data_IF_548520799519
#
_entry.id   IF_548520799519
#
_cell.length_a   1.000
_cell.length_b   1.000
_cell.length_c   1.000
_cell.angle_alpha   90.00
_cell.angle_beta   90.00
_cell.angle_gamma   90.00
#
_symmetry.space_group_name_H-M   'P 1'
#
loop_
_entity.id
_entity.type
_entity.pdbx_description
1 polymer ?
#
# COMPACT_ATOMS: atom_id res chain seq x y z
N UNK A 1 -5.31 -10.25 45.64
CA UNK A 1 -6.40 -10.76 44.70
C UNK A 1 -7.59 -9.30 43.95
N UNK A 2 -7.25 -8.09 44.92
CA UNK A 2 -8.23 -6.66 44.30
C UNK A 2 -7.72 -6.36 42.76
N UNK A 3 -6.30 -6.00 42.98
CA UNK A 3 -5.92 -5.87 41.38
C UNK A 3 -5.92 -6.64 40.11
N UNK A 4 -6.43 -8.01 40.25
CA UNK A 4 -7.00 -8.81 39.06
C UNK A 4 -8.36 -8.10 38.90
N UNK A 5 -9.34 -7.88 39.70
CA UNK A 5 -10.27 -7.55 39.72
C UNK A 5 -10.94 -5.98 39.18
N UNK A 6 -10.02 -5.08 39.09
CA UNK A 6 -9.58 -4.00 38.57
C UNK A 6 -9.10 -3.75 37.09
N UNK A 7 -7.86 -5.27 37.07
CA UNK A 7 -7.63 -5.20 35.85
C UNK A 7 -8.75 -5.50 34.62
N UNK A 8 -9.41 -6.45 35.13
CA UNK A 8 -10.69 -6.99 34.40
C UNK A 8 -11.99 -5.70 34.19
N UNK A 9 -12.23 -5.30 35.04
CA UNK A 9 -12.75 -3.72 34.83
C UNK A 9 -11.89 -3.04 33.82
N UNK A 10 -10.67 -2.88 33.61
CA UNK A 10 -10.05 -2.06 32.47
C UNK A 10 -10.05 -2.46 31.55
N UNK A 11 -9.92 -4.06 31.38
CA UNK A 11 -9.97 -4.53 29.47
C UNK A 11 -11.85 -4.77 29.83
N UNK A 12 -12.84 -4.78 30.31
CA UNK A 12 -14.09 -4.43 29.73
C UNK A 12 -14.53 -3.45 29.20
N UNK A 13 -14.27 -2.32 30.35
CA UNK A 13 -14.23 -1.00 29.80
C UNK A 13 -13.54 -1.05 28.41
N UNK A 14 -12.46 -0.98 28.02
CA UNK A 14 -11.74 -0.91 26.70
C UNK A 14 -12.73 -2.15 25.46
N UNK A 15 -13.07 -3.21 26.15
CA UNK A 15 -13.63 -3.80 25.22
C UNK A 15 -15.18 -3.17 24.42
N UNK A 16 -16.19 -2.60 25.28
CA UNK A 16 -17.16 -1.99 25.39
C UNK A 16 -17.03 -0.40 24.67
N UNK A 17 -15.84 0.03 24.70
CA UNK A 17 -15.47 1.19 23.67
C UNK A 17 -15.28 0.64 22.68
N UNK A 18 -14.62 -0.35 22.36
CA UNK A 18 -14.27 -0.46 20.82
C UNK A 18 -15.26 -0.86 20.20
N UNK A 19 -16.36 -1.66 21.17
CA UNK A 19 -18.08 -1.78 20.11
C UNK A 19 -18.38 -0.73 19.90
N UNK A 20 -18.69 -0.11 21.10
CA UNK A 20 -19.39 1.31 20.93
C UNK A 20 -18.78 2.48 19.81
N UNK A 21 -17.89 2.18 19.42
CA UNK A 21 -16.97 3.10 18.33
C UNK A 21 -17.11 2.34 17.12
N UNK A 22 -17.43 1.12 16.92
CA UNK A 22 -17.68 0.13 15.52
C UNK A 22 -15.83 0.31 15.14
N UNK A 23 -14.80 0.02 15.92
CA UNK A 23 -13.88 -0.63 15.63
C UNK A 23 -13.42 -1.97 15.04
N UNK A 24 -14.47 -2.85 16.58
CA UNK A 24 -14.21 -3.96 16.42
C UNK A 24 -15.10 -4.80 14.89
N UNK A 25 -15.96 -4.22 14.62
CA UNK A 25 -16.72 -4.61 13.41
C UNK A 25 -15.49 -4.29 12.13
N UNK A 26 -14.59 -3.21 12.08
CA UNK A 26 -14.11 -2.97 11.21
C UNK A 26 -13.07 -4.00 11.25
N UNK A 27 -12.50 -4.04 12.54
CA UNK A 27 -11.00 -5.06 12.71
C UNK A 27 -11.70 -6.84 12.04
N UNK A 28 -13.09 -7.09 12.19
CA UNK A 28 -13.90 -8.71 12.25
C UNK A 28 -13.62 -8.58 10.27
N UNK A 29 -14.30 -7.24 10.13
CA UNK A 29 -14.59 -7.33 8.58
C UNK A 29 -12.85 -7.38 7.56
N UNK A 30 -11.59 -6.39 8.00
CA UNK A 30 -10.30 -7.01 7.52
C UNK A 30 -10.19 -8.47 7.91
N UNK A 31 -9.80 -8.60 8.96
CA UNK A 31 -10.09 -10.37 8.86
C UNK A 31 -10.82 -10.97 8.28
N UNK A 32 -12.19 -11.14 8.59
CA UNK A 32 -12.81 -11.87 8.07
C UNK A 32 -12.86 -11.92 6.09
N UNK A 33 -12.13 -10.85 5.26
CA UNK A 33 -12.02 -11.07 3.75
C UNK A 33 -10.23 -11.39 3.69
N UNK A 34 -10.05 -12.17 4.64
CA UNK A 34 -8.88 -13.26 3.88
C UNK A 34 -9.73 -14.79 3.82
N UNK A 35 -9.97 -14.39 2.60
CA UNK A 35 -10.80 -15.62 1.76
C UNK A 35 -9.22 -16.09 1.63
N UNK A 36 -8.76 -17.66 1.50
CA UNK A 36 -7.57 -18.21 0.66
C UNK A 36 -8.05 -17.85 -0.87
N UNK A 37 -7.75 -17.21 -1.45
CA UNK A 37 -8.04 -17.31 -2.72
C UNK A 37 -6.45 -16.63 -2.75
N UNK A 38 -6.28 -18.40 -3.56
CA UNK A 38 -5.12 -18.66 -4.53
C UNK A 38 -5.14 -17.46 -5.85
N UNK A 39 -3.81 -16.94 -5.86
CA UNK A 39 -3.56 -16.17 -6.75
C UNK A 39 -3.63 -14.29 -6.94
N UNK A 40 -2.99 -13.83 -5.94
CA UNK A 40 -2.72 -12.60 -6.22
C UNK A 40 -1.39 -12.18 -4.95
N UNK A 41 0.16 -12.23 -5.23
CA UNK A 41 0.79 -11.78 -4.66
C UNK A 41 0.37 -10.36 -4.47
N UNK A 42 -0.13 -9.23 -3.78
CA UNK A 42 -0.18 -8.15 -3.24
C UNK A 42 0.02 -8.06 -2.00
N UNK A 43 0.87 -6.52 -1.90
CA UNK A 43 1.32 -6.36 -1.06
C UNK A 43 0.45 -6.69 0.45
N UNK A 44 0.69 -6.97 1.69
CA UNK A 44 0.26 -7.27 2.87
C UNK A 44 0.00 -6.12 3.41
N UNK A 45 -1.46 -5.46 3.59
CA UNK A 45 -1.69 -3.81 2.84
C UNK A 45 -2.12 -3.25 4.50
N UNK A 46 -2.07 -4.45 5.66
CA UNK A 46 -1.98 -3.48 6.79
C UNK A 46 -1.51 -4.99 7.89
N UNK A 47 -0.56 -4.48 7.96
CA UNK A 47 0.92 -5.45 9.11
C UNK A 47 -0.03 -5.40 10.47
N UNK A 48 -0.58 -6.41 10.43
CA UNK A 48 -1.51 -7.13 12.14
C UNK A 48 -0.13 -6.26 13.03
N UNK A 49 0.65 -6.76 13.15
CA UNK A 49 2.15 -5.88 14.13
C UNK A 49 1.72 -4.21 14.31
N UNK A 50 1.32 -3.28 13.09
CA UNK A 50 1.08 -1.77 13.30
C UNK A 50 -0.78 -1.62 13.88
N UNK A 51 -1.35 -2.64 13.28
CA UNK A 51 -2.85 -2.70 14.39
C UNK A 51 -2.63 -3.18 15.51
N UNK A 52 -1.85 -3.91 15.90
CA UNK A 52 -1.40 -4.08 17.19
C UNK A 52 -1.06 -3.00 18.36
N UNK A 53 0.10 -2.32 17.47
CA UNK A 53 0.77 -1.03 18.37
C UNK A 53 -0.15 0.15 18.32
N UNK A 54 -0.94 -0.23 17.70
CA UNK A 54 -2.38 0.87 17.51
C UNK A 54 -3.40 1.07 18.54
N UNK A 55 -3.70 -0.33 18.80
CA UNK A 55 -4.83 -0.64 19.69
C UNK A 55 -4.00 -0.82 21.13
N UNK A 56 -3.00 -0.62 21.35
CA UNK A 56 -1.70 -0.83 22.64
C UNK A 56 -1.90 0.58 23.06
N UNK A 57 -1.83 1.81 21.94
CA UNK A 57 -1.76 3.11 21.98
C UNK A 57 -2.79 3.61 22.41
N UNK A 58 -3.73 3.16 21.81
CA UNK A 58 -5.50 3.15 22.28
C UNK A 58 -6.37 2.61 23.28
N UNK A 59 -5.29 1.75 24.20
CA UNK A 59 -5.30 0.93 25.02
C UNK A 59 -4.72 1.82 26.98
N UNK A 60 -3.36 2.42 26.35
CA UNK A 60 -3.42 2.76 27.24
C UNK A 60 -3.15 4.63 27.27
N UNK A 61 -4.02 5.15 26.22
CA UNK A 61 -4.35 6.36 26.46
C UNK A 61 -5.05 6.62 27.88
N UNK A 62 -4.57 7.66 28.67
CA UNK A 62 -5.62 8.07 29.76
C UNK A 62 -7.04 8.67 29.86
N UNK A 63 -7.39 9.58 28.46
CA UNK A 63 -8.66 10.26 28.11
C UNK A 63 -8.69 9.11 26.70
N UNK A 64 -9.51 8.52 26.79
CA UNK A 64 -10.25 7.90 25.83
C UNK A 64 -10.76 8.91 24.23
N UNK A 65 -10.40 9.04 23.02
CA UNK A 65 -10.53 9.93 22.22
C UNK A 65 -12.05 9.77 22.03
N UNK A 66 -13.19 10.74 21.35
CA UNK A 66 -14.41 10.52 21.42
C UNK A 66 -14.95 9.83 19.97
N UNK A 67 -13.61 10.09 18.94
CA UNK A 67 -13.80 9.41 17.79
C UNK A 67 -12.62 8.01 17.57
N UNK A 68 -12.70 7.15 18.19
CA UNK A 68 -11.59 5.66 18.01
C UNK A 68 -11.34 5.20 16.42
N UNK A 69 -12.36 5.73 15.95
CA UNK A 69 -11.53 5.10 14.12
C UNK A 69 -11.04 5.92 13.78
N UNK A 70 -10.79 7.33 13.59
CA UNK A 70 -10.16 8.53 13.42
C UNK A 70 -9.24 8.51 13.63
N UNK A 71 -8.99 8.24 15.46
CA UNK A 71 -7.68 7.82 15.84
C UNK A 71 -6.84 7.07 15.17
N UNK A 72 -7.34 6.07 14.70
CA UNK A 72 -6.60 4.63 14.51
C UNK A 72 -6.34 4.89 12.99
N UNK A 73 -7.20 5.51 12.27
CA UNK A 73 -7.05 5.62 10.67
C UNK A 73 -5.90 6.77 10.99
N UNK A 74 -5.40 7.65 11.99
CA UNK A 74 -4.55 8.71 11.61
C UNK A 74 -3.02 8.15 11.65
N UNK A 75 -3.48 7.43 12.68
CA UNK A 75 -2.01 6.37 13.22
C UNK A 75 -1.59 5.02 12.39
N UNK A 76 -2.90 4.71 11.61
CA UNK A 76 -2.08 3.39 10.50
C UNK A 76 -1.97 3.87 9.02
N UNK A 77 -1.77 5.32 9.36
CA UNK A 77 -1.26 5.90 8.25
C UNK A 77 -2.32 5.87 7.15
N UNK A 78 -3.37 6.22 7.24
CA UNK A 78 -4.33 6.49 6.17
C UNK A 78 -4.38 7.70 5.93
N UNK A 79 -3.20 8.99 6.24
CA UNK A 79 -3.09 9.94 5.90
C UNK A 79 -2.29 9.42 4.82
N UNK A 80 -2.43 9.52 3.37
CA UNK A 80 -1.99 8.74 2.53
C UNK A 80 -0.53 9.16 2.03
N UNK A 81 0.08 8.17 1.33
CA UNK A 81 2.11 7.91 1.14
C UNK A 81 2.70 9.54 1.26
N UNK A 82 3.36 9.53 1.93
CA UNK A 82 4.38 10.93 2.52
C UNK A 82 4.38 11.88 1.39
N UNK A 83 3.80 13.19 1.01
CA UNK A 83 3.90 13.80 0.43
C UNK A 83 5.11 14.06 -0.34
N UNK A 84 6.42 14.20 -0.04
CA UNK A 84 7.43 13.84 -0.23
C UNK A 84 8.13 12.67 -1.25
N UNK A 85 7.06 11.41 -0.79
CA UNK A 85 7.61 9.73 -0.95
C UNK A 85 6.68 10.53 -2.52
N UNK A 86 5.30 10.92 -2.57
CA UNK A 86 4.11 10.59 -3.65
C UNK A 86 4.99 12.06 -5.02
N UNK A 87 5.84 13.37 -4.39
CA UNK A 87 6.43 14.08 -5.27
C UNK A 87 7.91 13.22 -6.13
N UNK A 88 8.65 12.64 -5.37
CA UNK A 88 9.39 11.62 -5.80
C UNK A 88 8.93 10.65 -6.44
N UNK A 89 8.16 9.79 -6.59
CA UNK A 89 7.62 9.03 -7.60
C UNK A 89 6.89 9.51 -8.26
N UNK A 90 6.28 10.63 -8.81
CA UNK A 90 5.63 11.81 -9.82
C UNK A 90 6.84 11.77 -10.75
N UNK A 91 8.18 12.69 -9.84
CA UNK A 91 9.53 12.73 -10.69
C UNK A 91 10.03 11.62 -11.56
N UNK A 92 10.11 10.36 -10.84
CA UNK A 92 10.16 9.29 -11.60
C UNK A 92 9.88 8.33 -12.90
N UNK A 93 8.01 8.86 -12.26
CA UNK A 93 7.38 8.22 -13.76
C UNK A 93 7.77 9.23 -14.89
N UNK A 94 7.84 10.92 -14.78
CA UNK A 94 7.77 11.22 -15.55
C UNK A 94 9.39 11.20 -16.23
N UNK A 95 10.34 11.11 -15.50
CA UNK A 95 12.00 10.50 -16.11
C UNK A 95 11.81 9.61 -16.97
N UNK A 96 11.20 8.34 -16.48
CA UNK A 96 11.19 6.99 -17.33
C UNK A 96 9.92 7.34 -18.26
N UNK A 97 8.85 7.95 -18.05
CA UNK A 97 8.14 8.58 -19.64
C UNK A 97 9.09 9.11 -21.01
N UNK A 98 10.11 10.31 -20.39
CA UNK A 98 10.67 10.74 -21.09
C UNK A 98 11.55 10.08 -21.98
N UNK A 99 12.32 9.11 -20.82
CA UNK A 99 13.39 7.89 -21.40
C UNK A 99 12.83 6.97 -22.27
N UNK A 100 11.77 6.40 -21.83
CA UNK A 100 10.68 6.04 -22.66
C UNK A 100 10.15 6.35 -24.15
N UNK A 101 9.93 7.59 -23.99
CA UNK A 101 9.94 8.05 -25.27
C UNK A 101 10.95 8.94 -26.67
N UNK A 102 11.91 9.13 -25.69
CA UNK A 102 13.44 8.95 -26.27
C UNK A 102 13.87 7.75 -26.97
N UNK A 103 13.50 6.47 -26.20
CA UNK A 103 14.35 5.30 -26.73
C UNK A 103 13.48 4.72 -27.79
N UNK A 104 11.92 5.88 -27.87
CA UNK A 104 10.94 4.85 -29.20
C UNK A 104 11.40 5.42 -29.77
N UNK A 105 11.75 7.06 -29.70
CA UNK A 105 12.13 7.44 -31.04
C UNK A 105 13.07 6.92 -31.50
N UNK A 106 14.30 6.74 -31.04
CA UNK A 106 16.00 6.21 -31.64
C UNK A 106 15.73 5.12 -32.17
N UNK A 107 14.65 4.12 -31.74
CA UNK A 107 14.39 2.72 -32.55
C UNK A 107 13.31 3.03 -33.50
N UNK A 108 12.79 3.74 -33.60
CA UNK A 108 11.92 4.31 -34.63
C UNK A 108 12.85 4.45 -36.25
N UNK A 109 13.63 6.06 -35.34
CA UNK A 109 14.86 6.30 -36.24
C UNK A 109 15.81 5.35 -37.13
N UNK A 110 16.14 4.45 -36.16
CA UNK A 110 17.01 2.69 -36.02
C UNK A 110 16.36 2.41 -37.11
N UNK A 111 14.96 1.94 -36.69
CA UNK A 111 14.62 1.15 -37.82
C UNK A 111 14.21 2.00 -39.06
N UNK A 112 13.99 2.71 -39.05
CA UNK A 112 13.76 3.95 -40.55
C UNK A 112 15.22 3.94 -41.18
N UNK A 113 16.25 3.65 -40.37
CA UNK A 113 17.49 4.04 -41.50
C UNK A 113 17.80 2.49 -41.69
N UNK A 114 17.71 1.51 -41.02
CA UNK A 114 18.01 -0.17 -41.31
C UNK A 114 16.73 -0.34 -42.80
N UNK A 115 15.47 0.05 -42.34
CA UNK A 115 14.82 -0.15 -44.05
C UNK A 115 15.30 0.75 -45.08
N UNK A 116 15.75 2.00 -45.00
CA UNK A 116 16.90 2.44 -46.16
C UNK A 116 17.99 2.02 -46.38
N UNK A 117 18.18 1.42 -45.04
CA UNK A 117 19.93 0.42 -45.16
C UNK A 117 19.32 -0.89 -45.80
N UNK A 118 18.56 -1.34 -46.06
CA UNK A 118 17.81 -1.85 -47.35
C UNK A 118 17.76 -2.18 -48.76
N UNK A 119 18.46 -1.40 -49.34
CA UNK A 119 18.79 -1.73 -50.99
C UNK A 119 20.20 -3.01 -50.94
N UNK A 120 20.26 -3.89 -50.43
CA UNK A 120 20.96 -5.43 -51.43
C UNK A 120 20.46 -5.86 -51.33
N UNK A 121 19.78 -6.10 -52.96
CA UNK A 121 19.29 -7.38 -53.37
C UNK A 121 20.61 -8.82 -53.00
N UNK A 122 20.23 -9.75 -52.38
CA UNK A 122 21.23 -10.63 -52.38
C UNK A 122 20.83 -11.32 -54.15
N UNK A 123 21.64 -10.60 -54.83
CA UNK A 123 21.61 -11.28 -56.40
C UNK A 123 22.45 -12.40 -55.74
N UNK A 124 22.01 -13.78 -55.69
CA UNK A 124 22.55 -14.93 -56.24
C UNK A 124 23.45 -14.79 -57.03
N UNK A 125 24.47 -15.35 -56.66
CA UNK A 125 25.58 -15.55 -57.41
C UNK A 125 25.34 -16.70 -58.33
N UNK A 126 25.56 -16.10 -60.08
CA UNK A 126 25.39 -17.53 -60.80
C UNK A 126 26.43 -18.37 -60.68
N UNK A 127 26.40 -19.18 -60.26
CA UNK A 127 27.14 -20.80 -61.60
C UNK A 127 26.62 -21.78 -60.77
#
# INVERSE_FOLDING_TARGET
MAHYRASESKREQFRRYLEKSGVLDTLTSIVGHTQPSDQDFGPPGLDLQQLIEVLVALYEEPDKPNNALDFIKLHLGAAGPDPADVEALRTEISELQQKCEALTEENNELKNKLMQCEPAPEEKPAE
#
